data_IF_793994540066
#
_entry.id   IF_793994540066
#
_cell.length_a   1.000
_cell.length_b   1.000
_cell.length_c   1.000
_cell.angle_alpha   90.00
_cell.angle_beta   90.00
_cell.angle_gamma   90.00
#
_symmetry.space_group_name_H-M   'P 1'
#
loop_
_entity.id
_entity.type
_entity.pdbx_description
1 polymer ?
#
# COMPACT_ATOMS: atom_id res chain seq x y z
N UNK A 1 -9.43 14.24 -4.65
CA UNK A 1 -8.09 12.98 -4.41
C UNK A 1 -8.41 13.53 -2.93
N UNK A 2 -7.88 11.97 -2.31
CA UNK A 2 -7.33 11.66 -0.87
C UNK A 2 -6.56 12.34 -0.50
N UNK A 3 -6.24 13.07 0.46
CA UNK A 3 -5.10 13.61 0.97
C UNK A 3 -3.43 12.35 1.65
N UNK A 4 -2.69 12.86 1.49
CA UNK A 4 -1.82 12.12 2.29
C UNK A 4 -1.82 11.19 3.16
N UNK A 5 -2.83 12.01 4.12
CA UNK A 5 -2.96 11.87 5.80
C UNK A 5 -4.08 10.85 5.27
N UNK A 6 -5.24 10.74 4.86
CA UNK A 6 -6.12 10.26 4.47
C UNK A 6 -5.58 8.59 4.02
N UNK A 7 -4.51 8.73 2.75
CA UNK A 7 -4.08 7.21 2.62
C UNK A 7 -3.11 6.63 3.64
N UNK A 8 -2.22 7.26 4.27
CA UNK A 8 -1.84 6.31 5.21
C UNK A 8 -2.29 5.92 6.53
N UNK A 9 -3.87 6.81 6.91
CA UNK A 9 -4.65 5.82 7.66
C UNK A 9 -5.29 5.06 6.99
N UNK A 10 -5.14 4.66 5.92
CA UNK A 10 -6.24 3.67 4.74
C UNK A 10 -4.68 2.58 5.16
N UNK A 11 -3.68 2.80 4.49
CA UNK A 11 -2.75 2.08 4.67
C UNK A 11 -2.39 1.18 6.76
N UNK A 12 -2.20 1.78 7.49
CA UNK A 12 -1.93 1.22 8.77
C UNK A 12 -3.61 0.42 9.11
N UNK A 13 -4.18 0.35 8.33
CA UNK A 13 -5.63 -0.57 8.79
C UNK A 13 -5.06 -1.95 7.91
N UNK A 14 -4.36 -2.39 7.35
CA UNK A 14 -3.91 -3.55 6.00
C UNK A 14 -2.92 -4.06 6.80
N UNK A 15 -3.23 -5.35 6.90
CA UNK A 15 -2.84 -6.71 7.76
C UNK A 15 -1.74 -7.23 6.48
N UNK A 16 -0.86 -6.43 6.65
CA UNK A 16 0.62 -7.14 5.65
C UNK A 16 1.71 -7.42 6.35
N UNK A 17 2.32 -8.45 5.57
CA UNK A 17 3.72 -9.59 6.41
C UNK A 17 4.43 -8.47 5.03
N UNK A 18 4.29 -7.61 4.00
CA UNK A 18 5.67 -7.74 2.74
C UNK A 18 6.80 -7.12 3.29
N UNK A 19 7.12 -6.60 4.56
CA UNK A 19 8.45 -6.02 4.87
C UNK A 19 8.94 -7.37 5.63
N UNK A 20 8.36 -8.66 5.89
CA UNK A 20 9.38 -9.94 5.96
C UNK A 20 9.43 -11.44 4.83
N UNK A 21 8.89 -10.67 3.36
CA UNK A 21 9.01 -11.14 2.37
C UNK A 21 9.22 -10.81 1.17
N UNK A 22 10.12 -11.21 -0.02
CA UNK A 22 10.12 -10.87 -1.65
C UNK A 22 8.34 -11.14 -2.22
N UNK A 23 8.24 -9.81 -2.49
CA UNK A 23 6.88 -9.23 -3.45
C UNK A 23 7.80 -9.88 -4.97
N UNK A 24 7.20 -11.13 -4.91
CA UNK A 24 7.73 -11.64 -6.92
C UNK A 24 6.49 -11.76 -7.75
N UNK A 25 5.66 -12.70 -6.66
CA UNK A 25 4.27 -12.72 -8.24
C UNK A 25 2.85 -12.34 -7.41
N UNK A 26 2.35 -11.66 -7.61
CA UNK A 26 0.81 -10.97 -6.86
C UNK A 26 0.03 -11.93 -6.26
N UNK A 27 -0.38 -13.39 -7.20
CA UNK A 27 -1.14 -14.35 -6.49
C UNK A 27 -0.58 -14.78 -5.37
N UNK A 28 0.63 -14.82 -4.91
CA UNK A 28 1.24 -14.94 -3.57
C UNK A 28 0.73 -14.31 -2.71
N UNK A 29 0.29 -12.57 -3.06
CA UNK A 29 -0.17 -11.86 -1.93
C UNK A 29 -1.27 -12.14 -1.62
N UNK A 30 -1.33 -11.67 -0.31
CA UNK A 30 -3.08 -10.69 -0.08
C UNK A 30 -3.86 -9.95 -0.31
N UNK A 31 -5.20 -9.93 -0.95
CA UNK A 31 -5.83 -8.70 -1.20
C UNK A 31 -5.39 -7.56 -0.49
N UNK A 32 -5.00 -7.21 0.99
CA UNK A 32 -4.90 -6.55 1.85
C UNK A 32 -3.37 -5.99 1.20
N UNK A 33 -2.48 -6.73 1.00
CA UNK A 33 -1.08 -6.86 0.51
C UNK A 33 -0.85 -5.46 -0.71
N UNK A 34 -1.74 -6.17 -1.76
CA UNK A 34 -2.37 -5.40 -3.02
C UNK A 34 -2.37 -4.42 -3.03
N UNK A 35 -3.55 -4.08 -1.84
CA UNK A 35 -4.26 -2.87 -1.78
C UNK A 35 -2.78 -1.79 -0.98
N UNK A 36 -2.59 -2.05 -0.03
CA UNK A 36 -1.24 -1.20 0.49
C UNK A 36 0.03 -1.01 -0.80
N UNK A 37 0.42 -1.82 -1.16
CA UNK A 37 0.78 -1.30 -2.38
C UNK A 37 0.59 -0.30 -3.36
N UNK A 38 -0.91 -0.25 -3.81
CA UNK A 38 -1.33 0.79 -4.48
C UNK A 38 -1.41 1.78 -3.54
N UNK A 39 -1.83 1.91 -2.35
CA UNK A 39 -1.95 3.35 -1.88
C UNK A 39 -0.72 3.93 -1.02
N UNK A 40 0.39 3.03 -1.03
CA UNK A 40 1.19 3.81 -0.95
C UNK A 40 2.12 4.73 -2.44
N UNK A 41 2.10 3.64 -3.60
CA UNK A 41 2.01 4.60 -5.08
C UNK A 41 1.07 5.38 -4.89
N UNK A 42 -0.21 5.54 -4.55
CA UNK A 42 -0.77 7.12 -4.73
C UNK A 42 -0.28 7.85 -4.22
N UNK A 43 -0.16 7.44 -2.20
CA UNK A 43 0.59 8.32 -2.09
C UNK A 43 1.91 8.90 -2.24
N UNK A 44 2.96 8.64 -2.49
CA UNK A 44 4.13 8.85 -3.28
C UNK A 44 3.97 9.69 -4.50
N UNK A 45 2.88 9.32 -5.20
CA UNK A 45 2.28 10.20 -6.50
C UNK A 45 1.92 11.40 -5.79
N UNK A 46 1.16 11.69 -5.07
CA UNK A 46 0.18 12.89 -4.44
C UNK A 46 1.63 14.00 -3.34
N UNK A 47 2.80 13.12 -2.93
CA UNK A 47 3.96 14.08 -2.93
C UNK A 47 4.72 14.53 -3.46
N UNK A 48 4.55 14.10 -4.92
CA UNK A 48 5.55 14.34 -5.74
C UNK A 48 5.35 15.63 -6.88
N UNK A 49 4.19 15.52 -6.54
CA UNK A 49 2.93 16.32 -7.54
C UNK A 49 3.04 17.75 -6.59
#
# INVERSE_FOLDING_TARGET
>A
MKTVNELIKDINKLNSHLSEKDFLLTWEQSPDELKQVLDVAAALKNATR
#
